data_IF_869684245420
#
_entry.id   IF_869684245420
#
_cell.length_a   1.000
_cell.length_b   1.000
_cell.length_c   1.000
_cell.angle_alpha   90.00
_cell.angle_beta   90.00
_cell.angle_gamma   90.00
#
_symmetry.space_group_name_H-M   'P 1'
#
loop_
_entity.id
_entity.type
_entity.pdbx_description
1 polymer ?
#
# COMPACT_ATOMS: atom_id res chain seq x y z
N UNK A 1 26.46 0.63 10.71
CA UNK A 1 25.07 1.66 10.06
C UNK A 1 25.15 1.30 8.94
N UNK A 2 24.26 0.24 8.79
CA UNK A 2 24.16 -0.21 7.02
C UNK A 2 23.16 0.10 6.45
N UNK A 3 23.70 0.71 5.33
CA UNK A 3 23.10 0.20 4.27
C UNK A 3 21.59 1.20 4.27
N UNK A 4 21.11 2.35 3.86
CA UNK A 4 20.32 2.74 3.15
C UNK A 4 20.28 2.31 1.43
N UNK A 5 19.10 1.41 1.15
CA UNK A 5 18.69 1.03 -0.07
C UNK A 5 17.27 1.73 -1.01
N UNK A 6 17.68 3.01 -0.97
CA UNK A 6 16.98 4.51 -1.64
C UNK A 6 17.12 3.88 -2.44
N UNK A 7 16.19 3.00 -3.75
CA UNK A 7 16.28 3.32 -5.44
C UNK A 7 15.88 4.41 -5.72
N UNK A 8 17.30 5.55 -5.61
CA UNK A 8 17.85 6.63 -5.98
C UNK A 8 18.28 6.45 -7.11
N UNK A 9 17.99 6.53 -8.47
CA UNK A 9 18.92 6.05 -9.36
C UNK A 9 18.01 4.88 -10.54
N UNK A 10 16.99 4.49 -10.31
CA UNK A 10 16.79 3.51 -11.38
C UNK A 10 15.38 4.04 -11.67
N UNK A 11 14.73 5.09 -13.20
CA UNK A 11 13.56 5.26 -13.29
C UNK A 11 12.39 4.15 -12.90
N UNK A 12 11.11 4.28 -12.41
CA UNK A 12 9.95 2.64 -12.03
C UNK A 12 9.92 1.96 -13.27
N UNK A 13 10.15 2.85 -14.44
CA UNK A 13 9.93 2.30 -15.59
C UNK A 13 11.07 0.84 -15.55
N UNK A 14 11.95 1.06 -15.13
CA UNK A 14 13.07 0.13 -15.75
C UNK A 14 13.65 -0.37 -14.51
N UNK A 15 13.00 -0.84 -13.19
CA UNK A 15 12.66 -1.51 -12.26
C UNK A 15 12.69 -2.67 -12.89
N UNK A 16 14.23 -3.67 -12.00
CA UNK A 16 14.09 -5.30 -12.09
C UNK A 16 13.33 -5.83 -10.99
N UNK A 17 11.95 -6.72 -11.24
CA UNK A 17 11.71 -7.36 -10.16
C UNK A 17 12.68 -8.39 -9.47
N UNK A 18 12.94 -8.40 -8.28
CA UNK A 18 13.94 -9.10 -7.61
C UNK A 18 13.55 -10.44 -6.84
N UNK A 19 14.05 -11.11 -6.19
CA UNK A 19 13.09 -12.81 -5.58
C UNK A 19 12.36 -11.73 -4.59
N UNK A 20 12.90 -11.02 -3.68
CA UNK A 20 12.15 -10.66 -2.19
C UNK A 20 10.90 -10.23 -2.76
N UNK A 21 10.74 -9.62 -4.12
CA UNK A 21 9.35 -8.94 -4.38
C UNK A 21 8.33 -10.06 -4.95
N UNK A 22 9.31 -11.35 -5.59
CA UNK A 22 8.02 -12.43 -5.79
C UNK A 22 7.50 -13.09 -4.57
N UNK A 23 8.67 -13.00 -3.79
CA UNK A 23 8.19 -14.03 -2.19
C UNK A 23 7.20 -12.52 -1.65
N UNK A 24 7.40 -11.22 -1.54
CA UNK A 24 6.34 -10.50 -0.72
C UNK A 24 5.18 -10.84 -1.86
N UNK A 25 4.95 -10.51 -2.96
CA UNK A 25 3.49 -10.67 -3.50
C UNK A 25 2.84 -12.27 -3.38
N UNK A 26 3.70 -13.09 -3.52
CA UNK A 26 3.07 -14.38 -2.82
C UNK A 26 2.68 -14.39 -1.49
N UNK A 27 3.34 -13.47 -0.28
CA UNK A 27 2.66 -13.94 0.73
C UNK A 27 1.65 -12.87 1.15
N UNK A 28 1.32 -11.44 0.02
CA UNK A 28 0.54 -10.82 0.24
C UNK A 28 -1.00 -11.47 -0.20
N UNK A 29 -0.87 -12.16 -1.86
CA UNK A 29 -1.81 -13.29 -1.87
C UNK A 29 -2.38 -13.79 -0.85
N UNK A 30 -1.83 -14.78 -0.11
CA UNK A 30 -1.58 -15.94 0.65
C UNK A 30 -2.39 -15.47 2.35
N UNK A 31 -1.98 -13.83 2.14
CA UNK A 31 -2.30 -13.21 3.37
C UNK A 31 -3.99 -12.68 3.17
N UNK A 32 -3.91 -12.32 1.67
CA UNK A 32 -5.49 -11.62 1.49
C UNK A 32 -6.48 -12.86 1.27
N UNK A 33 -5.66 -14.15 0.66
CA UNK A 33 -6.91 -15.20 0.73
C UNK A 33 -7.10 -15.51 2.14
N UNK A 34 -5.98 -16.08 3.36
CA UNK A 34 -6.61 -16.29 4.81
C UNK A 34 -7.71 -14.60 5.10
N UNK A 35 -7.72 -13.86 4.80
CA UNK A 35 -8.36 -12.06 5.39
C UNK A 35 -9.71 -13.11 5.14
N UNK A 36 -10.11 -13.00 3.67
CA UNK A 36 -11.18 -13.24 3.28
C UNK A 36 -11.87 -14.27 3.75
N UNK A 37 -11.12 -15.66 3.92
CA UNK A 37 -11.71 -16.03 4.91
C UNK A 37 -12.23 -16.69 6.09
N UNK A 38 -11.26 -15.35 7.11
CA UNK A 38 -11.85 -15.01 8.30
C UNK A 38 -12.87 -14.19 8.30
N UNK A 39 -12.82 -12.80 7.21
CA UNK A 39 -14.05 -12.26 7.34
C UNK A 39 -15.04 -13.01 6.70
N UNK A 40 -15.79 -14.25 6.11
CA UNK A 40 -16.46 -14.85 5.14
C UNK A 40 -17.20 -15.16 6.42
N UNK A 41 -16.48 -15.62 7.85
CA UNK A 41 -16.90 -16.71 8.98
C UNK A 41 -17.27 -15.45 9.94
N UNK A 42 -16.84 -14.07 10.05
CA UNK A 42 -17.34 -12.98 11.06
C UNK A 42 -18.44 -13.21 11.25
N UNK A 43 -19.36 -13.02 12.26
CA UNK A 43 -20.44 -12.54 12.56
C UNK A 43 -20.67 -10.24 11.86
N UNK A 44 -21.87 -10.32 11.84
CA UNK A 44 -21.93 -8.88 10.96
C UNK A 44 -21.64 -8.09 12.43
N UNK A 45 -21.35 -6.88 12.18
CA UNK A 45 -21.23 -5.95 13.15
C UNK A 45 -23.36 -5.09 13.07
N UNK A 46 -23.56 -5.01 14.33
CA UNK A 46 -24.08 -4.00 14.77
C UNK A 46 -23.71 -2.57 14.87
N UNK A 47 -25.13 -2.07 13.63
CA UNK A 47 -25.07 -0.26 13.81
C UNK A 47 -24.57 0.21 14.44
N UNK A 48 -24.89 0.15 15.85
CA UNK A 48 -24.23 1.02 17.30
C UNK A 48 -23.12 0.21 17.55
N UNK A 49 -22.73 -1.21 17.27
CA UNK A 49 -20.87 -1.41 17.24
C UNK A 49 -20.25 -0.62 15.93
N UNK A 50 -20.72 -0.82 15.15
CA UNK A 50 -19.88 -0.09 14.11
C UNK A 50 -19.80 1.66 14.12
N UNK A 51 -21.21 2.39 15.02
CA UNK A 51 -20.75 3.72 15.38
C UNK A 51 -19.97 4.08 16.86
N UNK A 52 -20.21 2.87 17.64
CA UNK A 52 -18.79 2.91 18.34
C UNK A 52 -17.43 2.91 18.10
N UNK A 53 -17.12 2.19 17.24
CA UNK A 53 -16.00 2.39 16.55
C UNK A 53 -15.51 3.35 15.73
N UNK A 54 -16.45 4.02 14.84
CA UNK A 54 -16.32 5.29 14.44
C UNK A 54 -15.90 6.51 15.47
N UNK A 55 -16.70 6.21 16.01
CA UNK A 55 -16.52 7.63 17.29
C UNK A 55 -14.77 7.39 18.19
N UNK A 56 -14.48 6.55 18.01
CA UNK A 56 -13.30 6.12 18.62
C UNK A 56 -12.06 5.99 17.91
N UNK A 57 -12.59 6.04 16.42
CA UNK A 57 -11.42 6.59 15.82
C UNK A 57 -11.08 7.92 15.58
N UNK A 58 -12.02 8.97 15.89
CA UNK A 58 -11.60 10.44 15.71
C UNK A 58 -12.54 10.74 13.94
N UNK A 59 -11.89 11.85 14.05
CA UNK A 59 -12.72 12.57 12.75
C UNK A 59 -11.55 11.83 11.36
N UNK A 60 -12.10 12.21 10.34
CA UNK A 60 -10.92 12.11 9.35
C UNK A 60 -9.77 12.76 8.98
N UNK A 61 -8.73 12.28 8.57
CA UNK A 61 -7.39 12.92 8.61
C UNK A 61 -7.25 13.88 7.35
N UNK A 62 -7.18 15.65 7.81
CA UNK A 62 -7.28 16.33 6.97
C UNK A 62 -6.33 15.88 5.68
N UNK A 63 -6.65 16.10 4.20
CA UNK A 63 -5.76 15.97 3.09
C UNK A 63 -4.32 16.96 2.90
N UNK A 64 -3.81 17.73 4.09
CA UNK A 64 -2.71 18.14 4.24
C UNK A 64 -1.47 17.17 4.95
N UNK A 65 -2.15 15.93 5.49
CA UNK A 65 -1.41 15.41 6.42
C UNK A 65 -0.79 14.33 5.48
N UNK A 66 -1.08 14.50 4.22
CA UNK A 66 -0.78 13.16 2.96
C UNK A 66 0.35 13.93 2.43
N UNK A 67 1.36 12.27 1.91
CA UNK A 67 2.23 13.05 0.74
C UNK A 67 1.33 11.97 -0.54
N UNK A 68 1.98 12.07 -1.78
CA UNK A 68 1.87 12.09 -2.82
C UNK A 68 3.05 10.76 -3.36
N UNK A 69 3.05 9.97 -4.11
CA UNK A 69 4.06 9.18 -4.15
C UNK A 69 3.72 8.50 -6.10
N UNK A 70 4.52 8.67 -6.81
CA UNK A 70 4.55 7.91 -7.77
C UNK A 70 5.22 6.24 -7.16
N UNK A 71 4.64 4.99 -7.45
CA UNK A 71 5.16 3.75 -7.24
C UNK A 71 4.89 2.85 -8.26
N UNK A 72 5.44 2.18 -8.33
CA UNK A 72 5.52 0.56 -9.51
C UNK A 72 5.09 -0.11 -8.75
N UNK A 73 3.93 -1.02 -9.34
CA UNK A 73 3.91 -2.38 -9.00
C UNK A 73 3.94 -3.35 -8.94
N UNK A 74 4.13 -4.66 -8.37
CA UNK A 74 4.52 -5.62 -8.66
C UNK A 74 4.30 -6.26 -10.56
N UNK A 75 3.57 -5.87 -10.98
CA UNK A 75 2.62 -6.30 -12.25
C UNK A 75 3.00 -5.08 -13.35
N UNK A 76 4.16 -4.45 -12.96
CA UNK A 76 5.30 -3.12 -13.54
C UNK A 76 3.71 -1.99 -14.06
N UNK A 77 2.81 -1.60 -13.71
CA UNK A 77 1.90 -0.40 -13.82
C UNK A 77 2.44 0.60 -12.65
N UNK A 78 2.43 2.02 -13.04
CA UNK A 78 3.13 2.69 -12.51
C UNK A 78 1.71 3.72 -11.89
N UNK A 79 1.57 3.90 -10.73
CA UNK A 79 0.53 4.78 -10.19
C UNK A 79 0.52 5.77 -9.19
N UNK A 80 -0.38 6.87 -9.34
CA UNK A 80 0.13 7.39 -7.97
C UNK A 80 -1.11 7.11 -6.79
N UNK A 81 0.06 6.97 -5.59
CA UNK A 81 -0.98 6.86 -4.26
C UNK A 81 -0.43 8.07 -3.29
N UNK A 82 -1.89 8.24 -2.41
CA UNK A 82 -1.42 8.85 -1.40
C UNK A 82 -1.16 8.00 -0.03
N UNK A 83 -0.17 8.53 1.19
CA UNK A 83 -0.48 8.30 1.81
C UNK A 83 0.05 9.05 3.78
N UNK A 84 -0.40 8.64 4.64
CA UNK A 84 -0.31 10.08 5.64
C UNK A 84 1.16 10.45 5.30
N UNK A 85 1.74 11.37 5.92
CA UNK A 85 3.01 11.89 5.84
C UNK A 85 3.81 11.49 7.16
N UNK A 86 3.07 10.70 8.08
CA UNK A 86 3.57 10.16 9.32
C UNK A 86 4.81 8.64 8.86
N UNK A 87 4.04 8.14 7.38
CA UNK A 87 4.48 6.75 6.93
C UNK A 87 5.37 7.56 5.87
N UNK A 88 6.82 7.04 6.39
CA UNK A 88 8.28 6.90 5.63
C UNK A 88 8.16 7.03 4.19
N UNK A 89 7.45 5.73 3.98
CA UNK A 89 7.22 5.13 2.33
C UNK A 89 6.12 4.30 2.53
N UNK A 90 5.87 4.46 1.13
CA UNK A 90 4.27 3.79 0.90
C UNK A 90 4.12 2.28 0.48
N UNK A 91 5.38 1.91 0.67
CA UNK A 91 5.59 0.44 0.16
C UNK A 91 5.46 -0.29 1.87
N UNK A 92 5.62 0.48 3.05
CA UNK A 92 5.95 -0.81 3.88
C UNK A 92 4.61 -1.01 5.05
N UNK A 93 5.08 -2.05 5.49
CA UNK A 93 3.58 -2.42 6.57
C UNK A 93 2.52 -2.83 5.95
N UNK A 94 1.14 -2.56 6.53
CA UNK A 94 -0.17 -3.15 5.72
C UNK A 94 -0.36 -2.90 4.55
N UNK A 95 0.20 -1.57 3.98
CA UNK A 95 -0.31 -0.42 2.99
C UNK A 95 0.67 -0.71 1.60
N UNK A 96 1.13 -1.72 1.57
CA UNK A 96 2.20 -1.37 0.85
C UNK A 96 2.01 -2.56 -0.34
N UNK A 97 0.99 -2.60 -0.57
CA UNK A 97 0.19 -3.46 -1.69
C UNK A 97 -0.87 -2.34 -2.30
N UNK A 98 -1.31 -2.61 -3.03
CA UNK A 98 -2.62 -1.94 -4.02
C UNK A 98 -3.38 -3.09 -4.67
N UNK A 99 -4.47 -2.93 -5.21
CA UNK A 99 -5.94 -3.36 -6.84
C UNK A 99 -4.68 -2.30 -7.96
N UNK A 100 -4.32 -2.77 -8.85
CA UNK A 100 -4.19 -2.85 -10.24
C UNK A 100 -5.40 -2.28 -10.72
N UNK A 101 -5.55 -1.40 -10.85
CA UNK A 101 -6.74 -0.81 -11.70
C UNK A 101 -6.73 -0.94 -13.47
N UNK A 102 -5.43 -1.47 -13.79
CA UNK A 102 -5.19 -1.56 -15.79
C UNK A 102 -4.94 -2.85 -15.86
N UNK A 103 -4.29 -3.87 -14.88
CA UNK A 103 -4.76 -5.35 -15.35
C UNK A 103 -5.60 -6.00 -14.10
N UNK A 104 -5.88 -5.42 -12.96
CA UNK A 104 -7.13 -6.28 -12.19
C UNK A 104 -5.92 -6.69 -11.02
N UNK A 105 -4.65 -6.92 -11.05
CA UNK A 105 -4.21 -7.64 -9.83
C UNK A 105 -4.19 -7.03 -8.57
N UNK A 106 -4.85 -8.20 -7.55
CA UNK A 106 -5.30 -7.14 -6.41
C UNK A 106 -4.99 -8.67 -5.47
N UNK A 107 -4.11 -8.70 -4.35
CA UNK A 107 -3.20 -7.53 -4.12
C UNK A 107 -1.57 -7.41 -5.16
N UNK A 108 -1.21 -6.30 -5.27
CA UNK A 108 -0.21 -6.31 -5.95
C UNK A 108 0.32 -5.26 -5.25
N UNK A 109 1.81 -5.63 -5.04
CA UNK A 109 2.82 -5.30 -4.04
C UNK A 109 3.51 -3.94 -4.59
N UNK A 110 3.93 -3.16 -3.90
CA UNK A 110 4.52 -1.96 -4.60
C UNK A 110 5.91 -2.35 -4.18
N UNK A 111 7.11 -2.33 -5.49
CA UNK A 111 8.13 -2.76 -5.94
C UNK A 111 9.29 -1.15 -5.59
N UNK A 112 9.04 -0.42 -6.55
CA UNK A 112 9.56 0.96 -6.43
C UNK A 112 9.01 1.95 -5.68
N UNK A 113 9.70 3.11 -5.72
CA UNK A 113 8.49 4.34 -5.44
C UNK A 113 9.27 5.52 -5.13
N UNK A 114 8.59 6.75 -5.92
CA UNK A 114 9.18 7.79 -6.05
C UNK A 114 8.38 9.15 -5.28
N UNK A 115 8.98 9.58 -5.08
CA UNK A 115 7.85 10.98 -3.66
C UNK A 115 7.60 12.22 -5.24
N UNK A 116 6.51 12.30 -5.22
CA UNK A 116 5.98 13.36 -5.60
C UNK A 116 6.25 14.46 -4.34
N UNK A 117 7.37 15.67 -4.84
CA UNK A 117 7.46 16.98 -4.21
C UNK A 117 6.61 17.31 -5.23
N UNK A 118 5.27 17.93 -3.98
CA UNK A 118 4.58 19.13 -4.30
C UNK A 118 5.15 19.96 -4.96
N UNK A 119 4.65 20.82 -6.19
CA UNK A 119 5.21 22.45 -6.35
C UNK A 119 3.88 22.61 -5.44
N UNK A 120 5.02 24.03 -4.76
CA UNK A 120 3.89 24.33 -4.07
C UNK A 120 2.67 25.33 -3.92
#
# INVERSE_FOLDING_TARGET
>A
MESRRVAQGVPLEEYQLTRADHRRQEEAVAMADWVQRQVAKAPRWSDEKFKAIQELLGPPPHPSEFARWRVRLYCGHIREVRRSRSQERPDGGVTGHERCRECGLDPSVIVAVEPLVGDG
#
